data_IF_336239546410
#
_entry.id   IF_336239546410
#
_cell.length_a   1.000
_cell.length_b   1.000
_cell.length_c   1.000
_cell.angle_alpha   90.00
_cell.angle_beta   90.00
_cell.angle_gamma   90.00
#
_symmetry.space_group_name_H-M   'P 1'
#
loop_
_entity.id
_entity.type
_entity.pdbx_description
1 polymer ?
#
# COMPACT_ATOMS: atom_id res chain seq x y z
N UNK A 1 56.07 -32.85 -53.09
CA UNK A 1 55.75 -31.37 -51.99
C UNK A 1 54.19 -31.67 -51.92
N UNK A 2 53.79 -32.20 -50.61
CA UNK A 2 52.32 -32.49 -49.96
C UNK A 2 52.58 -31.16 -49.26
N UNK A 3 50.96 -30.72 -49.52
CA UNK A 3 50.95 -29.29 -49.01
C UNK A 3 49.14 -30.04 -48.41
N UNK A 4 49.63 -29.94 -46.83
CA UNK A 4 48.68 -29.87 -45.76
C UNK A 4 47.68 -28.65 -45.66
N UNK A 5 46.26 -29.56 -45.92
CA UNK A 5 45.38 -28.08 -45.61
C UNK A 5 44.57 -28.41 -44.40
N UNK A 6 44.75 -27.50 -43.49
CA UNK A 6 44.49 -27.60 -41.99
C UNK A 6 43.31 -27.11 -42.27
N UNK A 7 41.81 -27.78 -42.09
CA UNK A 7 40.84 -26.80 -42.44
C UNK A 7 40.44 -26.21 -40.96
N UNK A 8 40.07 -24.98 -40.50
CA UNK A 8 40.10 -25.08 -38.83
C UNK A 8 38.72 -24.60 -38.67
N UNK A 9 37.87 -25.71 -38.59
CA UNK A 9 36.85 -25.77 -38.14
C UNK A 9 36.24 -24.98 -36.68
N UNK A 10 35.57 -23.90 -37.20
CA UNK A 10 35.60 -22.78 -35.75
C UNK A 10 33.80 -23.15 -35.29
N UNK A 11 33.90 -23.60 -34.65
CA UNK A 11 32.66 -23.79 -33.52
C UNK A 11 32.17 -22.78 -33.00
N UNK A 12 31.48 -22.36 -33.14
CA UNK A 12 30.71 -21.23 -33.03
C UNK A 12 29.51 -21.69 -32.02
N UNK A 13 29.92 -21.24 -31.06
CA UNK A 13 28.84 -22.10 -29.71
C UNK A 13 28.37 -20.69 -29.51
N UNK A 14 26.85 -20.69 -29.85
CA UNK A 14 25.61 -19.83 -29.88
C UNK A 14 25.31 -20.51 -28.52
N UNK A 15 25.88 -19.64 -27.33
CA UNK A 15 25.35 -18.97 -25.93
C UNK A 15 23.49 -18.99 -26.05
N UNK A 16 22.84 -20.06 -26.01
CA UNK A 16 21.28 -19.34 -25.82
C UNK A 16 21.19 -18.83 -24.64
N UNK A 17 21.61 -17.58 -24.32
CA UNK A 17 20.94 -17.28 -23.05
C UNK A 17 19.27 -17.58 -22.91
N UNK A 18 18.82 -18.48 -22.51
CA UNK A 18 17.87 -19.00 -22.20
C UNK A 18 17.29 -17.74 -21.39
N UNK A 19 16.82 -16.64 -21.37
CA UNK A 19 16.33 -15.43 -20.81
C UNK A 19 14.45 -15.72 -20.54
N UNK A 20 14.41 -15.99 -19.46
CA UNK A 20 13.23 -16.26 -18.88
C UNK A 20 12.14 -15.57 -19.31
N UNK A 21 11.06 -15.90 -19.96
CA UNK A 21 10.10 -15.20 -20.68
C UNK A 21 9.09 -14.41 -19.79
N UNK A 22 9.30 -13.36 -19.80
CA UNK A 22 8.34 -12.88 -19.15
C UNK A 22 7.03 -12.50 -19.49
N UNK A 23 6.02 -12.92 -18.82
CA UNK A 23 4.63 -13.08 -19.71
C UNK A 23 4.03 -12.69 -18.65
N UNK A 24 2.82 -11.82 -19.66
CA UNK A 24 1.02 -11.28 -18.58
C UNK A 24 0.62 -12.55 -18.10
N UNK A 25 0.34 -12.84 -16.59
CA UNK A 25 -0.44 -13.97 -16.23
C UNK A 25 -1.99 -12.73 -15.94
N UNK A 26 -3.03 -13.68 -16.07
CA UNK A 26 -3.94 -13.50 -15.49
C UNK A 26 -4.68 -14.61 -14.67
N UNK A 27 -4.97 -14.29 -13.56
CA UNK A 27 -5.62 -15.29 -12.28
C UNK A 27 -7.15 -14.62 -12.04
N UNK A 28 -7.97 -15.64 -11.61
CA UNK A 28 -9.15 -15.49 -11.01
C UNK A 28 -9.21 -16.14 -9.28
N UNK A 29 -8.80 -15.03 -8.74
CA UNK A 29 -9.09 -15.03 -7.53
C UNK A 29 -10.47 -14.96 -6.31
N UNK A 30 -11.08 -14.56 -7.33
CA UNK A 30 -12.79 -14.25 -6.83
C UNK A 30 -12.96 -12.62 -6.19
N UNK A 31 -13.77 -12.42 -6.26
CA UNK A 31 -14.39 -10.74 -6.18
C UNK A 31 -14.46 -10.96 -4.40
N UNK A 32 -13.19 -9.66 -4.18
CA UNK A 32 -13.52 -9.19 -2.34
C UNK A 32 -13.46 -7.62 -1.99
N UNK A 33 -13.93 -7.30 -0.72
CA UNK A 33 -14.38 -6.46 -0.10
C UNK A 33 -12.94 -5.83 0.99
N UNK A 34 -12.23 -6.78 0.67
CA UNK A 34 -10.68 -6.47 1.65
C UNK A 34 -9.72 -7.08 1.44
N UNK A 35 -8.41 -6.69 1.60
CA UNK A 35 -7.11 -6.74 0.29
C UNK A 35 -6.47 -6.68 2.13
N UNK A 36 -5.19 -7.79 1.91
CA UNK A 36 -4.26 -8.21 2.45
C UNK A 36 -2.76 -8.27 2.02
N UNK A 37 -2.34 -7.69 2.25
CA UNK A 37 -0.77 -8.22 1.62
C UNK A 37 0.00 -8.44 2.67
N UNK A 38 0.83 -9.38 2.94
CA UNK A 38 1.64 -10.08 3.61
C UNK A 38 2.76 -10.02 3.60
N UNK A 39 3.65 -10.32 3.00
CA UNK A 39 4.67 -10.18 2.32
C UNK A 39 5.53 -9.38 1.18
N UNK A 40 6.77 -9.15 1.19
CA UNK A 40 7.47 -7.65 0.11
C UNK A 40 7.28 -7.83 -1.29
N UNK A 41 5.79 -8.28 -1.68
CA UNK A 41 5.19 -8.04 -2.81
C UNK A 41 4.61 -6.43 -3.24
N UNK A 42 5.20 -5.82 -3.99
CA UNK A 42 4.32 -4.56 -4.70
C UNK A 42 3.10 -5.17 -4.73
N UNK A 43 2.06 -4.15 -4.65
CA UNK A 43 0.51 -4.84 -4.77
C UNK A 43 -0.21 -3.47 -5.39
N UNK A 44 -0.61 -3.64 -6.32
CA UNK A 44 -2.05 -2.19 -7.43
C UNK A 44 -3.01 -2.60 -7.11
N UNK A 45 -4.03 -2.03 -6.41
CA UNK A 45 -5.21 -2.11 -6.33
C UNK A 45 -6.02 -1.29 -6.82
N UNK A 46 -7.04 -1.63 -7.73
CA UNK A 46 -8.07 -0.80 -8.72
C UNK A 46 -9.41 -1.27 -8.45
N UNK A 47 -10.29 -0.50 -8.11
CA UNK A 47 -11.68 -0.69 -8.06
C UNK A 47 -12.49 -0.58 -9.77
N UNK A 48 -12.86 -2.12 -10.47
CA UNK A 48 -13.11 -2.08 -11.65
C UNK A 48 -13.92 -3.14 -11.63
N UNK A 49 -15.45 -2.75 -11.71
CA UNK A 49 -16.73 -4.25 -11.69
C UNK A 49 -16.05 -5.34 -12.82
N UNK A 50 -15.54 -4.59 -13.96
CA UNK A 50 -15.70 -5.70 -15.35
C UNK A 50 -14.48 -6.67 -14.99
N UNK A 51 -13.35 -5.77 -14.42
CA UNK A 51 -12.77 -6.87 -14.09
C UNK A 51 -12.19 -8.09 -12.70
N UNK A 52 -13.56 -7.36 -11.72
CA UNK A 52 -13.44 -7.96 -10.35
C UNK A 52 -13.31 -8.83 -10.17
N UNK A 53 -12.15 -9.55 -9.23
CA UNK A 53 -11.99 -10.93 -8.99
C UNK A 53 -10.83 -11.52 -9.82
N UNK A 54 -10.35 -10.81 -10.89
CA UNK A 54 -8.90 -10.89 -11.67
C UNK A 54 -7.67 -10.31 -10.59
N UNK A 55 -6.61 -10.84 -10.81
CA UNK A 55 -5.65 -10.59 -10.29
C UNK A 55 -4.54 -10.61 -11.73
N UNK A 56 -3.34 -9.63 -12.01
CA UNK A 56 -2.56 -9.38 -12.98
C UNK A 56 -1.12 -9.33 -12.68
N UNK A 57 -0.59 -10.77 -13.36
CA UNK A 57 0.76 -10.56 -12.98
C UNK A 57 2.12 -10.11 -14.24
N UNK A 58 2.99 -9.97 -14.14
CA UNK A 58 3.91 -9.96 -15.64
C UNK A 58 5.15 -10.15 -14.55
N UNK A 59 5.47 -11.66 -15.18
CA UNK A 59 6.92 -12.49 -14.37
C UNK A 59 6.88 -13.54 -14.88
N UNK A 60 8.09 -14.07 -14.90
CA UNK A 60 8.62 -15.77 -15.76
C UNK A 60 7.20 -16.79 -14.77
N UNK A 61 6.92 -17.35 -15.62
CA UNK A 61 6.15 -18.80 -14.94
C UNK A 61 6.74 -19.12 -13.44
N UNK A 62 7.66 -19.78 -13.67
CA UNK A 62 8.51 -20.36 -11.91
C UNK A 62 8.19 -18.92 -10.96
N UNK A 63 8.14 -17.37 -11.36
CA UNK A 63 8.13 -16.58 -10.10
C UNK A 63 6.43 -16.78 -9.88
N UNK A 64 5.91 -17.09 -10.66
CA UNK A 64 4.13 -16.81 -10.76
C UNK A 64 3.68 -18.04 -9.54
N UNK A 65 4.15 -18.96 -9.38
CA UNK A 65 4.11 -20.35 -8.67
C UNK A 65 4.53 -19.95 -7.34
N UNK A 66 5.12 -18.97 -6.97
CA UNK A 66 5.50 -18.71 -5.67
C UNK A 66 4.62 -17.23 -5.08
N UNK A 67 3.67 -16.98 -5.76
CA UNK A 67 2.85 -15.63 -5.68
C UNK A 67 1.40 -16.75 -4.92
N UNK A 68 1.28 -16.22 -3.78
CA UNK A 68 0.19 -16.92 -2.94
C UNK A 68 -1.43 -16.34 -2.68
N UNK A 69 -2.29 -16.66 -3.36
CA UNK A 69 -3.35 -15.52 -3.38
C UNK A 69 -4.56 -16.87 -2.74
N UNK A 70 -4.94 -15.91 -1.47
CA UNK A 70 -5.81 -16.86 -0.58
C UNK A 70 -7.55 -16.10 -0.51
N UNK A 71 -8.36 -16.09 -1.12
CA UNK A 71 -9.72 -15.75 -1.03
C UNK A 71 -10.55 -16.11 0.38
N UNK A 72 -10.98 -15.83 1.24
CA UNK A 72 -11.27 -16.05 2.72
C UNK A 72 -13.21 -16.07 2.59
N UNK A 73 -13.60 -16.89 2.83
CA UNK A 73 -15.40 -16.84 2.93
C UNK A 73 -15.80 -15.03 3.66
N UNK A 74 -14.82 -14.32 4.15
CA UNK A 74 -15.69 -12.98 4.99
C UNK A 74 -15.24 -11.91 3.63
N UNK A 75 -14.38 -12.46 2.06
CA UNK A 75 -14.27 -11.59 1.53
C UNK A 75 -13.33 -10.80 1.36
N UNK A 76 -11.67 -11.59 2.32
CA UNK A 76 -10.30 -11.03 2.45
C UNK A 76 -9.86 -12.04 1.14
N UNK A 77 -9.36 -11.14 0.46
CA UNK A 77 -8.16 -11.94 -0.39
C UNK A 77 -6.72 -11.26 0.32
N UNK A 78 -5.93 -12.56 0.90
CA UNK A 78 -4.44 -12.43 1.20
C UNK A 78 -3.64 -12.62 0.23
N UNK A 79 -2.66 -11.70 -0.02
CA UNK A 79 -1.63 -11.91 -0.93
C UNK A 79 -0.19 -12.36 -0.50
N UNK A 80 0.42 -13.33 -0.05
CA UNK A 80 1.73 -13.47 0.24
C UNK A 80 2.80 -14.62 -0.92
N UNK A 81 4.48 -14.29 -0.49
CA UNK A 81 4.49 -14.99 -1.01
C UNK A 81 5.08 -16.38 -0.54
N UNK A 82 5.39 -17.54 -1.00
CA UNK A 82 5.98 -18.38 -0.13
C UNK A 82 7.66 -18.51 0.60
N UNK A 83 7.89 -19.00 1.52
CA UNK A 83 8.52 -18.36 2.71
C UNK A 83 10.34 -18.43 1.65
N UNK A 84 10.29 -18.96 0.26
CA UNK A 84 12.04 -19.33 -0.30
C UNK A 84 12.14 -17.80 -0.94
N UNK A 85 10.94 -17.27 -1.02
CA UNK A 85 11.11 -15.91 -1.49
C UNK A 85 10.67 -14.66 -1.38
N UNK A 86 11.12 -14.31 -0.14
CA UNK A 86 10.76 -13.02 1.00
C UNK A 86 11.71 -12.31 0.85
N UNK A 87 12.69 -12.74 0.34
CA UNK A 87 14.19 -12.25 0.42
C UNK A 87 14.50 -11.88 -1.21
N UNK A 88 14.27 -12.40 -1.85
CA UNK A 88 14.20 -11.88 -3.85
C UNK A 88 14.04 -10.38 -4.02
N UNK A 89 15.40 -10.27 -4.80
CA UNK A 89 14.70 -8.42 -5.59
C UNK A 89 14.36 -9.26 -6.74
N UNK A 90 13.57 -7.52 -7.53
CA UNK A 90 13.26 -7.62 -8.39
C UNK A 90 11.92 -8.42 -8.51
N UNK A 91 11.24 -8.85 -7.44
CA UNK A 91 9.77 -9.00 -7.59
C UNK A 91 8.52 -8.40 -8.75
N UNK A 92 8.01 -9.33 -9.20
CA UNK A 92 6.63 -8.71 -9.91
C UNK A 92 5.78 -7.88 -9.03
N UNK A 93 5.00 -6.81 -9.92
CA UNK A 93 3.65 -5.90 -9.21
C UNK A 93 2.46 -6.89 -9.71
N UNK A 94 1.98 -7.51 -8.52
CA UNK A 94 1.01 -7.62 -8.58
C UNK A 94 -0.13 -6.57 -8.29
N UNK A 95 -1.18 -6.65 -9.81
CA UNK A 95 -2.14 -5.47 -10.01
C UNK A 95 -3.65 -6.61 -9.67
N UNK A 96 -4.25 -6.15 -8.15
CA UNK A 96 -5.46 -6.60 -8.53
C UNK A 96 -6.71 -5.97 -8.57
N UNK A 97 -7.66 -6.39 -8.51
CA UNK A 97 -9.39 -5.58 -9.19
C UNK A 97 -10.53 -6.53 -8.53
N UNK A 98 -11.49 -5.39 -7.86
CA UNK A 98 -12.64 -5.97 -6.96
C UNK A 98 -13.80 -5.09 -7.55
N UNK A 99 -14.78 -5.42 -7.08
CA UNK A 99 -15.86 -4.20 -7.63
C UNK A 99 -16.68 -3.45 -6.76
N UNK A 100 -15.62 -3.06 -5.10
CA UNK A 100 -15.52 -2.74 -4.22
C UNK A 100 -14.22 -3.27 -3.33
N UNK A 101 -14.17 -2.23 -2.26
CA UNK A 101 -13.63 -2.55 -1.15
C UNK A 101 -13.52 -1.49 -0.11
N UNK A 102 -13.44 -1.94 1.19
CA UNK A 102 -13.72 -1.47 2.60
C UNK A 102 -12.44 -1.19 3.26
N UNK A 103 -11.73 -2.22 2.96
CA UNK A 103 -10.45 -2.08 4.07
C UNK A 103 -9.32 -2.61 2.98
N UNK A 104 -8.13 -1.88 2.88
CA UNK A 104 -6.87 -2.63 2.50
C UNK A 104 -5.55 -2.34 3.93
N UNK A 105 -4.62 -3.75 3.77
CA UNK A 105 -3.89 -3.59 4.52
C UNK A 105 -2.38 -4.52 4.26
N UNK A 106 -1.19 -3.38 4.73
CA UNK A 106 0.01 -3.85 4.11
C UNK A 106 0.70 -4.40 5.10
N UNK A 107 1.11 -5.89 5.49
CA UNK A 107 1.60 -6.24 6.74
C UNK A 107 3.23 -6.54 6.11
N UNK A 108 3.80 -5.79 6.15
CA UNK A 108 5.44 -6.23 5.25
C UNK A 108 5.68 -4.90 4.66
N UNK A 109 7.53 -4.98 3.95
CA UNK A 109 8.04 -3.53 3.77
C UNK A 109 7.84 -3.29 2.36
N UNK A 110 6.40 -4.13 1.62
CA UNK A 110 6.26 -3.39 0.13
C UNK A 110 5.45 -2.22 0.23
N UNK A 111 5.35 -1.95 -1.15
CA UNK A 111 4.23 -0.96 -1.77
C UNK A 111 2.72 -1.32 -1.60
N UNK A 112 2.08 -1.08 -1.05
CA UNK A 112 0.33 -1.30 -1.71
C UNK A 112 -0.14 0.28 -2.22
N UNK A 113 -0.92 0.24 -3.31
CA UNK A 113 -1.04 1.22 -4.25
C UNK A 113 -2.66 0.99 -4.31
N UNK A 114 -3.48 1.80 -4.54
CA UNK A 114 -4.83 2.48 -4.13
C UNK A 114 -5.29 3.06 -5.01
N UNK A 115 -6.65 2.93 -6.13
CA UNK A 115 -6.68 3.64 -7.10
C UNK A 115 -7.76 3.93 -7.29
N UNK A 116 -8.52 4.64 -8.27
CA UNK A 116 -9.74 4.39 -8.68
C UNK A 116 -11.16 3.54 -8.03
N UNK A 117 -10.88 4.27 -6.54
CA UNK A 117 -12.20 4.12 -5.87
C UNK A 117 -13.31 5.22 -6.11
N UNK A 118 -14.46 4.52 -6.03
CA UNK A 118 -15.67 5.21 -6.23
C UNK A 118 -15.84 6.09 -4.89
N UNK A 119 -16.87 6.91 -4.63
CA UNK A 119 -17.55 7.45 -3.26
C UNK A 119 -17.77 6.55 -2.68
N UNK A 120 -17.45 6.28 -1.32
CA UNK A 120 -18.00 5.69 -0.34
C UNK A 120 -18.17 6.13 1.08
N UNK A 121 -18.98 4.92 1.62
CA UNK A 121 -19.56 5.37 2.86
C UNK A 121 -18.17 5.23 3.60
N UNK A 122 -17.72 4.35 4.07
CA UNK A 122 -16.18 4.18 5.08
C UNK A 122 -14.99 3.25 4.36
N UNK A 123 -13.94 3.92 4.03
CA UNK A 123 -13.00 2.87 3.55
C UNK A 123 -11.98 2.85 5.05
N UNK A 124 -10.68 2.22 4.96
CA UNK A 124 -9.79 1.70 6.02
C UNK A 124 -8.52 0.98 5.31
N UNK A 125 -7.69 2.06 5.51
CA UNK A 125 -6.60 1.58 5.51
C UNK A 125 -5.31 1.35 6.37
N UNK A 126 -4.36 0.68 6.63
CA UNK A 126 -3.53 0.03 7.60
C UNK A 126 -2.28 -0.59 6.89
N UNK A 127 -1.39 -0.17 8.08
CA UNK A 127 -0.30 -0.49 7.48
C UNK A 127 0.59 -1.08 8.93
N UNK A 128 1.52 -2.33 8.76
CA UNK A 128 2.16 -2.52 10.16
C UNK A 128 3.38 -3.12 8.97
N UNK A 129 4.27 -2.87 10.21
CA UNK A 129 5.74 -2.97 9.81
C UNK A 129 6.59 -1.37 8.54
N UNK A 130 7.02 -1.79 8.04
CA UNK A 130 7.98 -0.41 7.55
C UNK A 130 7.72 0.02 6.06
N UNK A 131 6.43 -0.78 5.25
CA UNK A 131 5.97 -0.55 3.71
C UNK A 131 5.32 0.62 3.53
N UNK A 132 4.97 0.52 2.62
CA UNK A 132 4.17 1.84 2.72
C UNK A 132 2.49 1.51 1.92
N UNK A 133 1.82 2.51 1.96
CA UNK A 133 0.32 2.74 1.88
C UNK A 133 -0.05 3.77 0.65
N UNK A 134 -0.24 4.00 0.00
CA UNK A 134 -0.38 5.09 -1.17
C UNK A 134 -1.53 5.00 -1.69
N UNK A 135 -2.84 5.82 -1.33
CA UNK A 135 -4.49 5.91 -1.61
C UNK A 135 -4.62 6.98 -2.15
N UNK A 136 -5.10 6.77 -3.68
CA UNK A 136 -5.40 8.45 -4.20
C UNK A 136 -6.86 8.37 -4.49
N UNK A 137 -7.14 9.46 -4.45
CA UNK A 137 -8.43 10.23 -5.37
C UNK A 137 -9.75 9.43 -3.97
N UNK A 138 -9.46 9.32 -3.31
CA UNK A 138 -10.42 9.10 -1.93
C UNK A 138 -11.72 9.52 -1.53
N UNK A 139 -13.08 9.35 -2.09
CA UNK A 139 -14.03 10.06 -1.44
C UNK A 139 -14.74 9.33 -0.41
N UNK A 140 -14.78 10.07 0.57
CA UNK A 140 -15.57 8.70 1.72
C UNK A 140 -16.24 9.34 3.38
N UNK A 141 -17.45 9.38 3.48
CA UNK A 141 -17.81 10.09 4.88
C UNK A 141 -16.68 9.75 5.83
N UNK A 142 -16.67 8.25 5.90
CA UNK A 142 -15.25 8.26 7.09
C UNK A 142 -14.17 7.34 6.32
N UNK A 143 -13.17 8.21 6.83
CA UNK A 143 -11.70 7.76 6.35
C UNK A 143 -10.61 7.29 7.13
N UNK A 144 -10.03 6.29 7.90
CA UNK A 144 -8.86 4.94 8.52
C UNK A 144 -8.33 5.04 8.59
N UNK A 145 -6.95 5.66 8.23
CA UNK A 145 -5.52 5.61 8.28
C UNK A 145 -4.85 5.10 9.08
N UNK A 146 -4.31 4.32 9.29
CA UNK A 146 -3.92 3.40 10.50
C UNK A 146 -2.65 2.76 10.23
N UNK A 147 -1.44 3.31 11.03
CA UNK A 147 -0.20 2.53 11.55
C UNK A 147 0.05 1.90 12.46
N UNK A 148 0.15 0.17 12.69
CA UNK A 148 -0.44 0.05 13.80
C UNK A 148 1.15 -0.84 14.38
N UNK A 149 2.01 -0.26 13.37
CA UNK A 149 3.70 -0.64 14.47
C UNK A 149 4.40 -0.25 13.26
N UNK A 150 5.79 0.23 13.51
CA UNK A 150 6.88 0.17 12.70
C UNK A 150 7.32 1.83 12.08
N UNK A 151 8.04 1.58 11.28
CA UNK A 151 8.13 3.25 10.58
C UNK A 151 7.73 3.25 9.16
N UNK A 152 6.63 2.46 8.93
CA UNK A 152 6.02 2.89 7.53
C UNK A 152 5.36 3.96 7.36
N UNK A 153 5.13 4.33 6.23
CA UNK A 153 4.47 5.37 5.32
C UNK A 153 2.99 5.27 4.74
N UNK A 154 1.70 5.69 5.32
CA UNK A 154 1.12 6.34 4.61
C UNK A 154 0.73 7.66 4.02
N UNK A 155 0.41 7.67 2.40
CA UNK A 155 0.09 8.60 2.05
C UNK A 155 -0.99 8.59 1.04
N UNK A 156 -1.89 9.54 1.78
CA UNK A 156 -3.54 9.29 1.05
C UNK A 156 -3.93 11.21 0.32
N UNK A 157 -4.61 10.96 -0.77
CA UNK A 157 -4.92 11.87 -1.28
C UNK A 157 -6.75 12.08 -1.46
N UNK A 158 -7.27 13.19 -1.33
CA UNK A 158 -8.63 13.06 -1.46
C UNK A 158 -9.58 13.89 -0.78
N UNK A 159 -10.98 13.41 -0.27
CA UNK A 159 -11.86 14.12 0.50
C UNK A 159 -12.85 13.32 1.29
N UNK A 160 -12.94 13.80 2.69
CA UNK A 160 -13.29 12.73 3.67
C UNK A 160 -14.73 13.92 4.57
N UNK A 161 -15.82 13.66 5.20
CA UNK A 161 -16.37 14.53 6.08
C UNK A 161 -15.36 13.73 7.72
N UNK A 162 -15.07 12.72 7.96
CA UNK A 162 -14.32 12.20 9.12
C UNK A 162 -13.67 11.28 8.98
N UNK A 163 -11.93 12.33 9.11
CA UNK A 163 -10.89 11.76 8.73
C UNK A 163 -10.39 11.31 10.42
N UNK A 164 -9.79 9.95 10.33
CA UNK A 164 -9.02 9.50 11.89
C UNK A 164 -7.50 8.74 11.10
N UNK A 165 -7.05 9.28 12.08
CA UNK A 165 -5.74 9.04 12.17
C UNK A 165 -4.99 8.26 13.24
N UNK A 166 -4.53 7.21 12.68
CA UNK A 166 -3.57 6.77 14.38
C UNK A 166 -2.72 5.90 13.91
N UNK A 167 -1.50 6.47 14.73
CA UNK A 167 -0.23 5.66 14.95
C UNK A 167 0.48 5.51 15.85
N UNK A 168 1.05 4.13 15.93
CA UNK A 168 2.07 3.80 16.63
C UNK A 168 3.20 3.14 16.08
N UNK A 169 4.11 3.30 16.82
CA UNK A 169 5.53 3.55 16.33
C UNK A 169 6.77 4.76 16.23
N UNK A 170 6.94 4.99 14.92
CA UNK A 170 7.86 6.31 14.38
C UNK A 170 7.70 6.69 12.90
N UNK A 171 6.39 6.14 12.61
CA UNK A 171 5.97 5.61 11.07
C UNK A 171 5.62 7.48 10.48
N UNK A 172 4.94 7.53 9.86
CA UNK A 172 4.61 8.81 9.10
C UNK A 172 3.31 8.83 8.47
N UNK A 173 2.35 9.45 8.53
CA UNK A 173 0.85 9.94 8.08
C UNK A 173 0.70 11.03 7.39
N UNK A 174 0.82 11.03 6.25
CA UNK A 174 0.69 12.55 4.89
C UNK A 174 -0.71 12.45 4.34
N UNK A 175 -1.53 12.78 5.44
CA UNK A 175 -2.91 13.19 4.70
C UNK A 175 -3.07 14.77 4.66
N UNK A 176 -2.39 15.31 4.59
CA UNK A 176 -2.50 16.63 4.25
C UNK A 176 -2.49 17.17 2.95
N UNK A 177 -3.13 16.09 1.92
CA UNK A 177 -3.50 16.48 0.65
C UNK A 177 -5.13 15.70 0.87
N UNK A 178 -5.56 15.61 1.71
CA UNK A 178 -6.92 15.15 1.88
C UNK A 178 -7.65 15.53 2.86
N UNK A 179 -8.36 17.03 1.97
CA UNK A 179 -10.25 17.68 2.72
C UNK A 179 -10.80 17.27 3.53
N UNK A 180 -10.36 17.10 4.90
CA UNK A 180 -11.43 16.49 6.12
C UNK A 180 -12.39 17.71 6.74
N UNK A 181 -13.55 17.48 7.14
CA UNK A 181 -14.28 18.59 7.89
C UNK A 181 -13.91 18.26 9.21
N UNK A 182 -14.03 17.09 9.60
CA UNK A 182 -13.08 16.84 11.06
C UNK A 182 -12.27 15.71 11.03
N UNK A 183 -11.27 16.06 11.69
CA UNK A 183 -10.10 15.41 12.17
C UNK A 183 -9.44 14.59 12.89
N UNK A 184 -9.50 13.84 13.64
CA UNK A 184 -9.12 12.88 14.83
C UNK A 184 -7.35 12.20 14.42
N UNK A 185 -6.59 12.54 15.02
CA UNK A 185 -5.51 11.80 15.47
C UNK A 185 -4.59 11.83 16.50
N UNK A 186 -4.55 10.38 16.23
CA UNK A 186 -3.92 9.91 17.62
C UNK A 186 -2.73 8.99 17.98
N UNK A 187 -1.29 9.53 18.31
CA UNK A 187 -0.23 8.97 18.22
C UNK A 187 0.32 8.48 19.55
N UNK A 188 0.74 7.07 19.35
CA UNK A 188 1.64 6.65 20.60
C UNK A 188 3.03 6.15 19.61
N UNK A 189 3.61 7.03 20.61
CA UNK A 189 5.37 7.07 20.29
C UNK A 189 6.22 8.49 19.22
N UNK A 190 6.76 8.73 18.56
CA UNK A 190 7.77 9.64 17.89
C UNK A 190 7.22 9.93 16.27
N UNK A 191 6.74 9.63 15.92
CA UNK A 191 6.04 9.97 14.84
C UNK A 191 5.26 10.83 14.57
N UNK A 192 4.96 11.13 13.10
CA UNK A 192 4.46 12.16 12.33
C UNK A 192 3.30 12.12 11.77
N UNK A 193 2.29 12.83 11.73
CA UNK A 193 1.25 12.75 10.81
C UNK A 193 0.88 14.51 10.45
N UNK A 194 0.18 14.54 8.79
CA UNK A 194 -0.36 15.66 8.25
C UNK A 194 -1.46 15.37 8.07
N UNK A 195 -2.48 16.55 8.26
CA UNK A 195 -3.84 16.63 7.79
C UNK A 195 -4.23 18.06 6.74
N UNK A 196 -5.21 18.05 6.67
CA UNK A 196 -5.86 19.28 6.46
C UNK A 196 -7.39 19.23 7.08
N UNK A 197 -8.21 20.29 7.63
CA UNK A 197 -9.15 20.52 8.07
C UNK A 197 -10.05 21.65 7.53
N UNK A 198 -11.10 21.63 7.22
CA UNK A 198 -12.25 22.45 6.55
C UNK A 198 -13.18 22.53 7.40
N UNK A 199 -13.12 23.82 8.30
CA UNK A 199 -13.84 24.10 9.28
C UNK A 199 -14.46 23.56 10.55
N UNK A 200 -14.43 22.37 10.30
CA UNK A 200 -15.01 21.50 11.42
C UNK A 200 -13.72 21.31 12.37
N UNK A 201 -14.17 20.42 13.65
CA UNK A 201 -12.64 19.91 14.61
C UNK A 201 -11.87 19.12 14.42
N UNK A 202 -10.12 19.88 14.98
CA UNK A 202 -9.23 19.15 15.00
C UNK A 202 -9.03 18.03 16.41
N UNK A 203 -9.11 17.17 16.77
CA UNK A 203 -8.64 15.99 18.09
C UNK A 203 -7.64 15.94 18.14
N UNK A 204 -6.56 16.05 18.70
CA UNK A 204 -5.35 15.48 19.10
C UNK A 204 -5.18 14.61 19.96
N UNK A 205 -4.73 13.27 20.32
CA UNK A 205 -4.53 13.04 21.36
C UNK A 205 -3.43 11.74 21.59
N UNK A 206 -2.94 11.29 22.45
CA UNK A 206 -1.54 10.27 22.54
C UNK A 206 -0.76 10.50 23.35
N UNK A 207 0.27 9.78 23.25
CA UNK A 207 1.53 9.39 24.27
C UNK A 207 2.80 9.67 23.76
N UNK A 208 3.94 10.45 24.04
CA UNK A 208 5.07 10.47 23.44
C UNK A 208 5.75 11.87 23.10
N UNK A 209 6.40 11.84 21.76
CA UNK A 209 7.00 13.56 21.57
C UNK A 209 6.28 13.45 20.06
N UNK A 210 5.42 12.74 19.40
CA UNK A 210 5.04 12.97 17.97
C UNK A 210 4.25 13.73 17.79
N UNK A 211 4.59 14.09 16.27
CA UNK A 211 3.94 15.99 15.57
C UNK A 211 2.34 15.53 14.83
N UNK A 212 1.95 16.65 15.02
CA UNK A 212 0.62 16.64 14.35
C UNK A 212 0.78 18.25 13.59
N UNK A 213 1.27 17.73 12.11
CA UNK A 213 0.79 19.05 11.34
C UNK A 213 -0.30 19.01 10.35
N UNK A 214 -0.73 20.46 10.74
CA UNK A 214 -2.40 20.48 10.45
C UNK A 214 -2.33 21.94 9.36
N UNK A 215 -3.00 21.48 8.18
CA UNK A 215 -3.33 22.78 7.63
C UNK A 215 -5.03 23.33 7.36
N UNK A 216 -5.20 24.57 7.05
CA UNK A 216 -6.73 25.05 6.83
C UNK A 216 -7.27 25.09 8.00
N UNK A 217 -8.40 25.22 8.50
CA UNK A 217 -9.08 26.49 9.15
C UNK A 217 -10.06 25.64 10.30
N UNK A 218 -9.39 24.83 11.38
CA UNK A 218 -10.27 24.45 12.31
C UNK A 218 -10.77 25.28 13.08
N UNK A 219 -12.52 25.07 13.52
CA UNK A 219 -13.00 25.84 14.19
C UNK A 219 -12.98 25.66 15.81
N UNK A 220 -12.16 24.58 15.77
CA UNK A 220 -11.69 24.18 17.11
C UNK A 220 -10.19 23.59 17.24
N UNK A 221 -8.97 23.62 17.99
CA UNK A 221 -8.17 22.35 17.96
C UNK A 221 -8.22 22.24 19.36
N UNK A 222 -8.10 21.07 19.77
CA UNK A 222 -8.29 19.99 20.95
C UNK A 222 -7.15 19.07 21.03
N UNK A 223 -6.08 19.50 22.34
CA UNK A 223 -4.94 18.66 22.03
C UNK A 223 -5.17 17.92 23.77
N UNK A 224 -5.36 16.52 23.73
CA UNK A 224 -5.52 16.01 25.49
C UNK A 224 -4.45 14.59 24.92
N UNK A 225 -2.73 14.94 25.66
CA UNK A 225 -1.40 14.26 25.71
C UNK A 225 -0.93 13.99 27.20
N UNK A 226 -0.24 12.37 27.04
CA UNK A 226 0.63 12.49 28.02
C UNK A 226 2.41 12.69 27.18
N UNK A 227 3.29 13.21 27.44
CA UNK A 227 4.28 14.08 27.17
C UNK A 227 4.33 15.22 26.49
N UNK A 228 5.14 14.81 25.38
CA UNK A 228 4.97 16.36 24.68
C UNK A 228 4.58 16.38 23.02
N UNK A 229 3.87 16.14 22.81
CA UNK A 229 2.88 15.67 21.91
C UNK A 229 2.98 17.23 20.90
N UNK A 230 2.83 17.69 19.99
CA UNK A 230 2.31 18.87 19.33
C UNK A 230 1.59 19.22 18.19
N UNK A 231 0.40 19.67 18.14
CA UNK A 231 -0.37 20.34 16.68
C UNK A 231 0.30 21.87 16.69
N UNK A 232 1.18 21.29 14.86
CA UNK A 232 1.72 22.64 14.85
C UNK A 232 0.91 22.74 13.13
N UNK A 233 0.36 24.26 12.96
CA UNK A 233 0.24 24.87 11.82
C UNK A 233 0.84 24.82 10.63
N UNK A 234 0.82 24.58 9.22
CA UNK A 234 1.26 24.52 7.81
C UNK A 234 0.83 25.95 7.59
N UNK A 235 1.93 26.71 7.07
CA UNK A 235 1.42 28.24 6.69
C UNK A 235 1.22 27.72 4.93
#
# INVERSE_FOLDING_TARGET
MRRVLISFLLAVATLLTASAQVTRHELKVGDFNRLTVVSDINVNYRCNADSAGMAVVTCSKDLLDFIMFKLSAKGRLSIQLSEFYERMEGLPTVTVYSSSIEEVENDGDSTLRVTGLPPLKAFKARLTDNGKVIVRGVRASQLELHILSGKGKIIAQGACDDLSLRLVGTGEIQADEVEAVNVSCRIIGTGSMGCDVRGGELKVSGSGTGKVYYKGTPSKVTVRKLGTIKAIPMK
#
